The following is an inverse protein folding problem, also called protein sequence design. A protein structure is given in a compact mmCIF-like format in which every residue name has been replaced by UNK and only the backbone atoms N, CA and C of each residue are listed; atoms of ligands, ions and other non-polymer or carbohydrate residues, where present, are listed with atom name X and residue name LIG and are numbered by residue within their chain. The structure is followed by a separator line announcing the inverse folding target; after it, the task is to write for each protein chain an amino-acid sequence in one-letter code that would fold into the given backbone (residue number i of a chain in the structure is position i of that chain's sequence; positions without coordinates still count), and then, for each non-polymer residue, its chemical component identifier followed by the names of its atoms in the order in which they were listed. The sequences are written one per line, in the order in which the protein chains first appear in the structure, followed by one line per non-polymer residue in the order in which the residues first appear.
data_IF_194317788847
#
_entry.id   IF_194317788847
#
_cell.length_a   1.000
_cell.length_b   1.000
_cell.length_c   1.000
_cell.angle_alpha   90.00
_cell.angle_beta   90.00
_cell.angle_gamma   90.00
#
_symmetry.space_group_name_H-M   'P 1'
#
loop_
_entity.id
_entity.type
_entity.pdbx_description
1 polymer ?
#
# COMPACT_ATOMS: atom_id res chain seq x y z
N UNK A 1 49.02 18.52 15.05
CA UNK A 1 48.80 17.80 13.09
C UNK A 1 47.09 17.08 13.10
N UNK A 2 46.70 18.23 11.87
CA UNK A 2 45.55 17.80 11.35
C UNK A 2 44.39 18.55 11.20
N UNK A 3 44.40 19.56 10.80
CA UNK A 3 43.36 20.88 10.42
C UNK A 3 43.80 21.12 9.03
N UNK A 4 43.37 19.67 7.89
CA UNK A 4 42.84 20.00 6.90
C UNK A 4 41.69 18.97 6.45
N UNK A 5 40.71 19.33 6.72
CA UNK A 5 39.53 19.02 6.61
C UNK A 5 39.08 19.51 5.50
N UNK A 6 39.34 18.80 4.33
CA UNK A 6 39.16 20.13 2.86
C UNK A 6 37.53 19.98 2.91
N UNK A 7 37.35 21.16 2.28
CA UNK A 7 35.84 21.45 2.45
C UNK A 7 35.02 21.03 1.26
N UNK A 8 36.17 20.44 0.27
CA UNK A 8 35.58 19.61 -0.77
C UNK A 8 34.55 18.15 -0.29
N UNK A 9 35.27 17.71 0.97
CA UNK A 9 34.55 16.32 1.34
C UNK A 9 33.31 16.78 2.10
N UNK A 10 33.42 17.89 2.77
CA UNK A 10 32.38 18.11 3.35
C UNK A 10 30.90 19.05 2.58
N UNK A 11 31.22 19.28 1.48
CA UNK A 11 30.57 19.59 -0.11
C UNK A 11 29.44 18.05 -0.48
N UNK A 12 31.12 17.21 -0.81
CA UNK A 12 30.13 16.16 -1.34
C UNK A 12 29.69 14.95 0.02
N UNK A 13 29.70 15.37 1.00
CA UNK A 13 29.09 14.60 2.32
C UNK A 13 27.35 15.19 1.96
N UNK A 14 27.70 16.97 2.11
CA UNK A 14 26.62 17.36 1.95
C UNK A 14 25.20 16.88 0.57
N UNK A 15 26.19 17.01 -0.46
CA UNK A 15 25.25 16.52 -1.77
C UNK A 15 25.05 15.56 -1.90
N UNK A 16 25.47 14.20 -0.91
CA UNK A 16 25.33 12.93 -0.80
C UNK A 16 23.78 12.84 0.20
N UNK A 17 23.54 13.66 1.36
CA UNK A 17 22.19 13.92 2.11
C UNK A 17 21.93 13.79 1.50
N UNK A 18 21.67 15.38 0.78
CA UNK A 18 20.58 16.52 -0.23
C UNK A 18 19.67 14.85 -0.87
N UNK A 19 21.05 14.57 -1.80
CA UNK A 19 19.99 13.26 -2.95
C UNK A 19 19.19 12.15 -1.89
N UNK A 20 20.08 11.75 -1.07
CA UNK A 20 19.47 10.87 -0.36
C UNK A 20 17.76 11.32 0.26
N UNK A 21 17.86 13.03 1.00
CA UNK A 21 16.95 13.36 1.51
C UNK A 21 15.55 13.38 0.19
N UNK A 22 16.08 13.71 -0.93
CA UNK A 22 15.54 14.27 -1.69
C UNK A 22 14.70 12.76 -2.26
N UNK A 23 15.56 12.08 -2.80
CA UNK A 23 15.00 10.51 -3.19
C UNK A 23 14.08 9.87 -2.17
N UNK A 24 13.70 10.56 -0.91
CA UNK A 24 13.00 9.69 0.33
C UNK A 24 11.66 10.88 0.10
N UNK A 25 11.71 12.20 -0.26
CA UNK A 25 10.37 12.77 -0.48
C UNK A 25 10.20 12.51 -2.07
N UNK A 26 10.70 12.17 -2.91
CA UNK A 26 10.07 11.73 -4.47
C UNK A 26 9.71 10.29 -3.89
N UNK A 27 9.83 9.10 -3.29
CA UNK A 27 9.71 8.18 -3.30
C UNK A 27 8.19 7.98 -2.23
N UNK A 28 8.37 9.09 -1.56
CA UNK A 28 6.91 9.38 -0.54
C UNK A 28 5.80 10.12 -1.44
N UNK A 29 6.57 10.81 -2.00
CA UNK A 29 5.03 11.91 -3.08
C UNK A 29 4.20 10.89 -4.17
N UNK A 30 5.32 9.94 -4.79
CA UNK A 30 4.71 8.74 -5.62
C UNK A 30 4.11 8.17 -4.70
N UNK A 31 4.52 7.61 -3.97
CA UNK A 31 3.53 6.41 -3.04
C UNK A 31 2.55 7.19 -2.98
N UNK A 32 2.11 8.07 -2.08
CA UNK A 32 0.92 8.71 -2.12
C UNK A 32 0.09 9.08 -3.05
N UNK A 33 0.81 9.85 -4.32
CA UNK A 33 -0.19 10.05 -5.46
C UNK A 33 -0.70 8.27 -6.00
N UNK A 34 0.01 7.48 -6.10
CA UNK A 34 -0.15 6.02 -6.57
C UNK A 34 -1.50 5.55 -5.62
N UNK A 35 -1.03 5.75 -4.42
CA UNK A 35 -2.16 4.97 -3.39
C UNK A 35 -3.77 5.21 -3.34
N UNK A 36 -3.28 7.26 -3.71
CA UNK A 36 -4.68 7.98 -3.91
C UNK A 36 -5.20 7.64 -5.34
N UNK A 37 -4.68 7.39 -6.04
CA UNK A 37 -4.90 6.43 -7.53
C UNK A 37 -5.30 5.54 -7.77
N UNK A 38 -4.93 4.58 -6.67
CA UNK A 38 -5.61 3.13 -6.59
C UNK A 38 -7.07 3.44 -6.07
N UNK A 39 -6.87 3.97 -5.07
CA UNK A 39 -8.18 4.01 -3.98
C UNK A 39 -9.62 4.66 -5.05
N UNK A 40 -8.57 5.43 -5.66
CA UNK A 40 -10.23 6.14 -6.32
C UNK A 40 -10.85 5.60 -7.73
N UNK A 41 -9.74 5.25 -8.31
CA UNK A 41 -9.08 3.95 -9.12
C UNK A 41 -10.47 2.74 -9.16
N UNK A 42 -10.89 2.38 -8.14
CA UNK A 42 -11.46 1.20 -7.06
C UNK A 42 -13.21 1.56 -7.10
N UNK A 43 -12.98 2.98 -6.95
CA UNK A 43 -14.50 3.46 -6.25
C UNK A 43 -15.39 3.75 -7.26
N UNK A 44 -16.30 4.14 -6.75
CA UNK A 44 -17.78 4.53 -7.72
C UNK A 44 -17.26 5.60 -8.52
N UNK A 45 -16.79 6.66 -7.79
CA UNK A 45 -16.42 7.94 -8.01
C UNK A 45 -15.69 8.16 -9.66
N UNK A 46 -15.31 6.76 -10.12
CA UNK A 46 -14.73 6.79 -11.30
C UNK A 46 -15.66 6.30 -12.09
N UNK A 47 -16.85 5.92 -11.79
CA UNK A 47 -17.94 5.63 -12.94
C UNK A 47 -18.87 6.74 -12.81
N UNK A 48 -19.07 7.58 -11.83
CA UNK A 48 -19.62 8.58 -11.73
C UNK A 48 -18.97 10.03 -12.55
N UNK A 49 -17.96 10.48 -12.46
CA UNK A 49 -17.64 11.61 -12.90
C UNK A 49 -16.28 10.60 -14.17
N UNK A 50 -16.24 11.07 -15.27
CA UNK A 50 -15.25 10.92 -16.06
C UNK A 50 -13.92 11.77 -16.02
N UNK A 51 -13.78 12.71 -15.33
CA UNK A 51 -12.52 13.23 -15.13
C UNK A 51 -11.91 12.41 -14.35
N UNK A 52 -12.57 11.91 -13.65
CA UNK A 52 -11.84 10.93 -12.28
C UNK A 52 -10.90 9.96 -13.24
N UNK A 53 -11.67 9.16 -14.09
CA UNK A 53 -11.16 8.35 -15.21
C UNK A 53 -10.05 8.80 -15.99
N UNK A 54 -10.56 9.71 -16.80
CA UNK A 54 -10.33 10.59 -17.86
C UNK A 54 -8.93 11.57 -17.42
N UNK A 55 -8.32 11.96 -16.56
CA UNK A 55 -7.79 12.99 -16.12
C UNK A 55 -6.91 12.83 -14.79
N UNK A 56 -7.83 12.86 -13.73
CA UNK A 56 -7.30 12.80 -12.21
C UNK A 56 -6.17 11.39 -12.40
N UNK A 57 -7.06 9.60 -12.47
CA UNK A 57 -6.37 8.77 -11.83
C UNK A 57 -4.67 8.75 -13.01
N UNK A 58 -4.70 9.04 -14.47
CA UNK A 58 -3.83 9.16 -15.06
C UNK A 58 -2.64 10.38 -14.61
N UNK A 59 -2.97 11.29 -14.12
CA UNK A 59 -2.27 12.25 -14.04
C UNK A 59 -1.53 11.96 -12.45
N UNK A 60 -1.95 11.21 -11.73
CA UNK A 60 -1.30 10.71 -10.64
C UNK A 60 -0.96 9.53 -10.37
N UNK A 61 -1.06 9.05 -11.36
CA UNK A 61 0.01 7.49 -11.98
C UNK A 61 0.94 8.22 -12.76
N UNK A 62 1.19 8.90 -13.43
CA UNK A 62 2.09 9.84 -14.15
C UNK A 62 3.62 10.37 -13.33
N UNK A 63 2.55 11.09 -12.53
CA UNK A 63 3.55 11.50 -11.16
C UNK A 63 3.76 10.58 -10.27
N UNK A 64 3.14 9.69 -10.25
CA UNK A 64 4.00 8.25 -9.01
C UNK A 64 4.99 7.64 -9.99
N UNK A 65 5.11 7.59 -11.15
CA UNK A 65 6.62 6.59 -12.11
C UNK A 65 6.84 7.62 -12.61
N UNK A 66 6.71 9.09 -12.55
CA UNK A 66 7.93 9.95 -12.44
C UNK A 66 8.70 10.14 -11.09
N UNK A 67 8.12 10.05 -10.23
CA UNK A 67 8.91 10.39 -8.93
C UNK A 67 9.39 8.82 -8.65
N UNK A 68 9.09 8.33 -8.93
CA UNK A 68 9.60 6.40 -8.69
C UNK A 68 10.89 6.24 -9.38
N UNK A 69 10.63 6.90 -10.93
CA UNK A 69 11.43 7.10 -11.80
C UNK A 69 13.06 7.91 -11.79
N UNK A 70 12.68 8.99 -11.23
CA UNK A 70 13.45 10.03 -10.85
C UNK A 70 14.04 9.54 -9.52
N UNK A 71 13.50 8.82 -8.52
CA UNK A 71 14.22 8.01 -7.24
C UNK A 71 15.56 7.12 -7.91
N UNK A 72 14.54 6.72 -8.69
CA UNK A 72 15.56 5.28 -9.48
C UNK A 72 16.93 5.78 -10.26
N UNK A 73 17.05 6.98 -10.32
CA UNK A 73 17.63 7.72 -11.60
C UNK A 73 19.01 8.19 -10.70
N UNK A 74 18.39 8.84 -9.68
CA UNK A 74 18.68 9.90 -9.38
C UNK A 74 19.35 9.97 -7.74
N UNK A 75 18.46 9.10 -7.03
CA UNK A 75 18.26 8.92 -5.52
C UNK A 75 19.00 7.27 -4.95
N UNK A 76 19.32 6.55 -5.93
CA UNK A 76 19.45 5.12 -5.86
C UNK A 76 21.12 4.56 -6.58
N UNK A 77 21.70 3.59 -5.95
CA UNK A 77 22.94 3.07 -6.58
C UNK A 77 22.58 1.83 -6.52
N UNK A 78 22.20 1.03 -7.78
CA UNK A 78 22.12 -0.18 -7.72
C UNK A 78 23.49 -1.35 -8.17
N UNK A 79 23.85 -2.65 -7.35
CA UNK A 79 24.65 -3.21 -7.90
C UNK A 79 24.08 -4.26 -8.73
N UNK A 80 25.02 -4.51 -10.13
CA UNK A 80 24.71 -5.77 -11.00
C UNK A 80 23.83 -6.70 -10.96
N UNK A 81 23.53 -7.63 -9.46
CA UNK A 81 22.88 -8.37 -9.31
C UNK A 81 21.70 -7.63 -8.82
N UNK A 82 21.03 -6.52 -8.57
CA UNK A 82 19.91 -5.75 -8.23
C UNK A 82 19.05 -5.82 -9.40
N UNK A 83 20.34 -5.27 -10.24
CA UNK A 83 19.83 -5.26 -11.81
C UNK A 83 19.37 -6.57 -12.34
N UNK A 84 20.17 -7.47 -12.16
CA UNK A 84 19.62 -8.73 -12.89
C UNK A 84 18.11 -8.95 -12.24
N UNK A 85 18.08 -8.85 -10.93
CA UNK A 85 17.01 -9.85 -9.82
C UNK A 85 15.42 -8.23 -10.49
N UNK A 86 15.76 -7.35 -10.88
CA UNK A 86 15.03 -5.97 -11.13
C UNK A 86 14.52 -6.37 -12.61
N UNK A 87 15.63 -6.81 -13.23
CA UNK A 87 15.08 -6.71 -15.30
C UNK A 87 13.98 -8.02 -14.58
N UNK A 88 14.50 -9.42 -14.19
CA UNK A 88 13.38 -10.61 -14.15
C UNK A 88 12.27 -10.15 -12.88
N UNK A 89 12.19 -9.65 -12.01
CA UNK A 89 10.66 -9.00 -11.15
C UNK A 89 10.14 -7.98 -12.75
N UNK A 90 10.89 -6.75 -13.48
CA UNK A 90 10.04 -6.90 -13.94
C UNK A 90 9.57 -7.54 -15.60
N UNK A 91 10.09 -8.67 -16.29
CA UNK A 91 10.14 -9.18 -17.15
C UNK A 91 8.89 -10.08 -16.93
N UNK A 92 8.42 -10.75 -15.49
CA UNK A 92 7.75 -11.48 -14.58
C UNK A 92 6.22 -10.58 -14.64
N UNK A 93 6.35 -9.30 -14.16
CA UNK A 93 5.53 -8.27 -14.18
C UNK A 93 4.67 -7.61 -15.48
N UNK A 94 6.01 -7.74 -16.32
CA UNK A 94 5.14 -7.97 -18.23
C UNK A 94 4.60 -8.67 -18.69
N UNK A 95 4.85 -10.04 -18.37
CA UNK A 95 4.09 -11.18 -18.20
C UNK A 95 2.74 -11.15 -17.96
N UNK A 96 2.56 -10.70 -16.73
CA UNK A 96 1.39 -10.24 -16.03
C UNK A 96 0.48 -9.16 -16.71
N UNK A 97 1.51 -8.11 -16.94
CA UNK A 97 0.48 -7.07 -17.20
C UNK A 97 -0.45 -7.73 -18.73
N UNK A 98 0.67 -8.72 -19.81
CA UNK A 98 0.13 -8.96 -20.92
C UNK A 98 -0.86 -9.53 -20.85
N UNK A 99 -1.22 -10.66 -19.77
CA UNK A 99 -2.21 -11.79 -19.34
C UNK A 99 -3.74 -11.08 -18.67
N UNK A 100 -3.29 -10.32 -18.09
CA UNK A 100 -4.11 -9.51 -16.99
C UNK A 100 -4.53 -7.78 -17.87
N UNK A 101 -4.20 -7.19 -18.66
CA UNK A 101 -3.98 -5.81 -18.44
C UNK A 101 -4.19 -4.90 -17.87
N UNK A 102 -3.58 -5.53 -16.78
CA UNK A 102 -3.26 -4.68 -15.62
C UNK A 102 -1.77 -3.74 -15.06
N UNK A 103 -2.21 -2.43 -15.50
CA UNK A 103 -0.93 -1.62 -15.27
C UNK A 103 -0.04 -2.28 -14.17
N UNK A 104 -0.93 -1.82 -13.17
CA UNK A 104 -0.50 -1.67 -11.77
C UNK A 104 0.06 -3.07 -11.36
N UNK A 105 0.94 -3.84 -12.04
CA UNK A 105 1.78 -4.78 -11.45
C UNK A 105 2.82 -4.17 -11.91
N UNK A 106 3.00 -3.52 -13.22
CA UNK A 106 4.49 -2.65 -13.11
C UNK A 106 4.46 -1.86 -12.23
N UNK A 107 3.33 -1.02 -11.77
CA UNK A 107 3.58 0.14 -10.82
C UNK A 107 4.43 -0.52 -9.33
N UNK A 108 3.63 -1.50 -8.96
CA UNK A 108 4.28 -2.20 -7.76
C UNK A 108 5.95 -2.61 -7.79
N UNK A 109 6.15 -3.06 -9.37
CA UNK A 109 7.34 -3.66 -9.52
C UNK A 109 8.58 -2.03 -9.39
N UNK A 110 8.04 -1.34 -9.87
CA UNK A 110 8.58 0.14 -9.61
C UNK A 110 8.51 0.59 -8.53
N UNK A 111 7.71 0.67 -7.64
CA UNK A 111 7.76 1.46 -6.21
C UNK A 111 8.61 0.16 -5.63
N UNK A 112 8.85 -0.78 -5.74
CA UNK A 112 9.62 -1.93 -4.98
C UNK A 112 11.50 -1.66 -5.82
N UNK A 113 11.46 -1.49 -6.78
CA UNK A 113 12.40 -0.85 -7.08
C UNK A 113 12.63 0.58 -6.51
N UNK A 114 11.99 1.73 -6.24
CA UNK A 114 12.09 3.09 -5.86
C UNK A 114 12.54 2.79 -4.23
N UNK A 115 11.95 1.85 -3.66
CA UNK A 115 11.49 1.74 -2.28
C UNK A 115 13.45 1.67 -1.46
N UNK A 116 14.12 1.07 -2.64
CA UNK A 116 15.63 0.71 -1.67
C UNK A 116 16.48 2.10 -1.49
N UNK A 117 17.08 2.06 -0.40
CA UNK A 117 16.98 2.95 0.79
C UNK A 117 16.61 3.59 1.13
N UNK A 118 14.80 3.46 1.52
CA UNK A 118 14.05 4.25 2.57
C UNK A 118 13.75 3.80 3.58
N UNK A 119 13.99 3.92 4.65
CA UNK A 119 13.13 2.66 5.64
C UNK A 119 11.73 2.68 6.01
N UNK A 120 11.74 1.13 6.24
CA UNK A 120 9.91 0.95 6.03
C UNK A 120 8.90 2.03 6.75
N UNK A 121 9.44 2.13 7.59
CA UNK A 121 8.62 3.13 8.83
C UNK A 121 7.85 4.10 7.97
N UNK A 122 8.72 5.02 7.42
CA UNK A 122 7.90 6.35 6.19
C UNK A 122 7.22 5.45 5.16
N UNK A 123 7.74 4.82 4.57
CA UNK A 123 6.21 4.31 3.16
C UNK A 123 5.02 3.75 3.84
N UNK A 124 5.41 2.71 4.92
CA UNK A 124 4.03 2.33 5.53
C UNK A 124 3.09 3.80 6.49
N UNK A 125 3.88 5.15 7.02
CA UNK A 125 3.36 5.75 7.37
C UNK A 125 2.54 6.78 6.02
N UNK A 126 3.66 6.95 5.50
CA UNK A 126 2.73 7.42 3.78
C UNK A 126 1.64 6.47 2.79
N UNK A 127 1.81 5.59 2.99
CA UNK A 127 0.77 4.41 2.42
C UNK A 127 -0.33 4.72 3.35
N UNK A 128 -0.76 4.51 4.64
CA UNK A 128 -1.39 4.56 5.35
C UNK A 128 -2.34 5.64 5.65
N UNK A 129 -1.61 6.65 5.44
CA UNK A 129 -1.67 8.39 5.77
C UNK A 129 -2.88 8.75 4.54
N UNK A 130 -2.02 8.17 3.20
CA UNK A 130 -2.72 8.73 2.42
C UNK A 130 -4.39 7.74 1.94
N UNK A 131 -3.89 6.44 2.32
CA UNK A 131 -5.13 5.54 1.81
C UNK A 131 -6.27 5.77 2.51
N UNK A 132 -5.60 6.36 4.36
CA UNK A 132 -6.80 6.55 5.00
C UNK A 132 -7.67 7.96 4.40
N UNK A 133 -6.83 8.91 3.97
CA UNK A 133 -7.68 10.42 3.68
C UNK A 133 -8.32 9.85 2.25
N UNK A 134 -7.86 9.33 1.34
CA UNK A 134 -8.51 9.30 -0.01
C UNK A 134 -9.75 8.20 0.01
N UNK A 135 -9.67 7.40 1.58
CA UNK A 135 -10.53 6.24 1.61
C UNK A 135 -11.74 7.16 2.68
N UNK A 136 -11.46 8.25 3.69
CA UNK A 136 -12.24 9.26 4.04
C UNK A 136 -12.78 9.57 3.09
N UNK A 137 -12.91 10.17 2.06
CA UNK A 137 -13.16 11.08 1.29
C UNK A 137 -13.80 10.33 0.28
N UNK A 138 -13.96 9.01 -0.01
CA UNK A 138 -14.72 8.36 -0.56
C UNK A 138 -16.34 7.65 -0.44
N UNK A 139 -15.46 7.22 1.43
CA UNK A 139 -17.09 6.77 2.29
C UNK A 139 -17.41 8.34 2.75
N UNK A 140 -17.02 9.67 2.64
CA UNK A 140 -17.43 10.80 2.97
C UNK A 140 -18.94 10.86 1.40
N UNK A 141 -18.07 10.84 0.55
CA UNK A 141 -18.67 11.35 -0.95
C UNK A 141 -20.25 10.19 -0.75
N UNK A 142 -19.56 8.93 -0.34
CA UNK A 142 -20.79 7.43 -0.73
C UNK A 142 -21.85 7.90 0.61
N UNK A 143 -21.78 8.57 1.49
CA UNK A 143 -22.82 8.97 2.82
C UNK A 143 -23.38 10.06 2.35
N UNK A 144 -22.91 11.04 2.02
CA UNK A 144 -23.07 12.39 1.15
C UNK A 144 -24.19 12.29 -0.04
N UNK A 145 -24.27 10.49 -0.21
CA UNK A 145 -25.44 10.60 -1.56
C UNK A 145 -25.20 10.78 -2.78
N UNK A 146 -23.92 11.65 -2.95
CA UNK A 146 -22.93 12.00 -4.17
C UNK A 146 -22.57 10.91 -5.12
N UNK A 147 -21.99 9.75 -4.76
CA UNK A 147 -21.82 8.83 -5.43
C UNK A 147 -22.75 7.59 -5.57
N UNK A 148 -23.10 7.50 -6.54
CA UNK A 148 -24.18 6.30 -6.94
C UNK A 148 -24.06 5.20 -5.70
N UNK A 149 -25.46 4.66 -5.02
CA UNK A 149 -25.85 3.71 -4.16
C UNK A 149 -25.31 2.37 -4.75
N UNK A 150 -24.75 1.80 -3.17
CA UNK A 150 -23.86 0.20 -3.39
C UNK A 150 -24.96 -0.33 -4.55
N UNK A 151 -23.89 -1.03 -5.52
CA UNK A 151 -24.24 -1.96 -6.21
C UNK A 151 -24.78 -3.29 -5.85
N UNK A 152 -25.91 -3.53 -5.86
CA UNK A 152 -26.22 -4.17 -4.53
C UNK A 152 -25.53 -5.75 -4.95
N UNK A 153 -24.78 -6.11 -3.67
CA UNK A 153 -24.20 -7.44 -4.68
C UNK A 153 -24.78 -8.46 -3.61
N UNK A 154 -25.90 -9.35 -4.10
CA UNK A 154 -26.07 -10.09 -3.22
C UNK A 154 -25.94 -11.48 -3.07
N UNK A 155 -25.87 -11.98 -2.13
CA UNK A 155 -24.78 -13.27 -2.12
C UNK A 155 -25.44 -13.98 -1.09
N UNK A 156 -25.97 -15.58 -1.56
CA UNK A 156 -27.16 -16.21 -0.36
C UNK A 156 -28.49 -15.22 0.00
N UNK A 157 -28.85 -14.44 -0.53
CA UNK A 157 -29.92 -13.37 0.05
C UNK A 157 -29.50 -12.66 1.06
N UNK A 158 -28.20 -11.91 1.41
CA UNK A 158 -27.70 -11.16 2.13
C UNK A 158 -27.14 -10.23 1.14
N UNK A 159 -27.77 -8.77 1.31
CA UNK A 159 -27.14 -7.27 0.57
C UNK A 159 -25.62 -6.95 1.29
N UNK A 160 -24.87 -6.50 0.52
CA UNK A 160 -23.29 -6.42 1.02
C UNK A 160 -23.28 -5.09 0.45
N UNK A 161 -22.99 -4.56 1.70
CA UNK A 161 -22.29 -2.87 1.73
C UNK A 161 -20.86 -2.85 0.71
N UNK A 162 -20.91 -2.13 -0.62
CA UNK A 162 -19.74 -1.59 -0.79
C UNK A 162 -18.86 -0.29 -0.42
N UNK A 163 -19.38 0.43 0.03
CA UNK A 163 -19.12 1.37 1.04
C UNK A 163 -18.38 2.61 0.19
N UNK A 164 -19.21 2.73 -1.15
CA UNK A 164 -19.05 3.60 -2.37
C UNK A 164 -17.70 3.01 -3.55
N UNK A 165 -17.46 1.90 -3.51
CA UNK A 165 -16.57 1.04 -4.19
C UNK A 165 -17.21 -0.31 -4.86
N UNK A 166 -17.03 -0.38 -6.04
CA UNK A 166 -17.41 -1.14 -7.00
C UNK A 166 -17.83 -2.76 -6.71
N UNK A 167 -17.02 -3.02 -5.27
CA UNK A 167 -17.31 -4.47 -5.19
C UNK A 167 -16.77 -4.65 -3.73
N UNK A 168 -17.39 -5.26 -3.03
CA UNK A 168 -17.36 -5.59 -1.45
C UNK A 168 -15.95 -5.75 -1.22
N UNK A 169 -15.48 -7.06 -2.19
CA UNK A 169 -13.97 -7.55 -1.82
C UNK A 169 -12.83 -6.54 -2.16
N UNK A 170 -13.17 -5.57 -3.10
CA UNK A 170 -12.53 -4.31 -3.23
C UNK A 170 -12.54 -3.89 -2.34
N UNK A 171 -13.11 -3.11 -1.53
CA UNK A 171 -13.15 -2.21 -0.54
C UNK A 171 -12.44 -2.93 0.71
N UNK A 172 -13.01 -4.53 1.17
CA UNK A 172 -12.29 -5.13 2.27
C UNK A 172 -10.51 -5.57 1.97
N UNK A 173 -10.08 -5.22 0.60
CA UNK A 173 -8.84 -5.70 0.60
C UNK A 173 -8.13 -4.32 0.53
N UNK A 174 -8.33 -2.71 0.30
CA UNK A 174 -7.95 -1.71 0.55
C UNK A 174 -8.32 -1.55 1.93
N UNK A 175 -9.33 -1.65 3.15
CA UNK A 175 -9.15 -2.16 3.83
C UNK A 175 -7.85 -2.72 4.73
N UNK A 176 -8.17 -4.13 4.65
CA UNK A 176 -6.75 -5.04 5.18
C UNK A 176 -5.64 -4.30 4.83
N UNK A 177 -5.25 -3.53 3.63
CA UNK A 177 -4.03 -3.06 3.51
C UNK A 177 -4.00 -1.71 4.62
N UNK A 178 -4.75 -1.07 4.77
CA UNK A 178 -4.71 0.36 5.80
C UNK A 178 -4.36 -0.76 6.74
N UNK A 179 -5.15 -2.05 7.54
CA UNK A 179 -5.00 -2.12 8.93
C UNK A 179 -3.19 -2.98 9.17
N UNK A 180 -3.01 -3.73 7.99
CA UNK A 180 -1.42 -4.41 7.51
C UNK A 180 -0.66 -3.41 7.92
N UNK A 181 -0.44 -2.03 7.11
CA UNK A 181 0.33 -0.94 7.43
C UNK A 181 0.67 -0.40 8.89
N UNK A 182 -0.97 -0.55 9.74
CA UNK A 182 -1.11 0.16 10.92
C UNK A 182 -0.40 -0.90 11.82
N UNK A 183 -0.61 -2.20 11.67
CA UNK A 183 0.04 -3.05 12.50
C UNK A 183 1.42 -3.38 12.72
N UNK A 184 1.93 -3.15 11.06
CA UNK A 184 3.21 -3.09 11.07
C UNK A 184 4.51 -2.15 11.67
N UNK A 185 2.98 -0.91 11.69
CA UNK A 185 3.59 1.04 12.25
C UNK A 185 3.61 0.09 13.94
N UNK A 186 2.81 -0.47 14.34
CA UNK A 186 2.97 -0.51 16.00
C UNK A 186 3.22 -2.08 16.25
N UNK A 187 3.96 -2.93 15.42
CA UNK A 187 4.47 -3.81 15.66
C UNK A 187 5.76 -4.04 17.12
N UNK A 188 6.49 -2.91 16.77
CA UNK A 188 7.58 -2.82 18.13
C UNK A 188 6.64 -2.03 19.51
N UNK A 189 5.53 -1.56 19.88
CA UNK A 189 4.83 -1.17 20.61
C UNK A 189 3.42 -1.37 20.82
N UNK A 190 2.93 -2.63 20.30
CA UNK A 190 1.78 -3.70 20.59
C UNK A 190 1.44 -2.84 21.18
N UNK A 191 -0.01 -2.35 22.16
CA UNK A 191 -0.96 -2.56 22.94
C UNK A 191 -2.07 -3.26 22.67
N UNK A 192 -3.23 -3.31 24.02
CA UNK A 192 -4.21 -3.98 23.83
C UNK A 192 -5.07 -3.91 22.93
N UNK A 193 -5.18 -2.22 23.42
CA UNK A 193 -5.93 -1.29 22.35
C UNK A 193 -5.83 -1.59 20.41
N UNK A 194 -4.71 -1.75 20.25
CA UNK A 194 -4.46 -2.19 19.12
C UNK A 194 -4.77 -3.01 18.97
N UNK A 195 -4.64 -4.36 19.37
CA UNK A 195 -5.68 -5.58 18.90
C UNK A 195 -6.79 -5.60 19.09
N UNK A 196 -7.55 -4.96 19.91
CA UNK A 196 -8.94 -4.55 20.16
C UNK A 196 -9.47 -4.16 18.67
N UNK A 197 -9.04 -3.01 18.27
CA UNK A 197 -9.48 -2.35 16.96
C UNK A 197 -8.98 -3.15 15.64
N UNK A 198 -8.02 -3.58 15.46
CA UNK A 198 -8.01 -4.82 14.73
C UNK A 198 -8.78 -6.13 14.52
N UNK A 199 -9.21 -6.61 15.99
CA UNK A 199 -9.70 -7.42 15.70
C UNK A 199 -11.40 -6.55 15.43
N UNK A 200 -11.96 -6.00 15.60
CA UNK A 200 -13.05 -5.02 15.17
C UNK A 200 -13.06 -4.83 14.27
N UNK A 201 -12.17 -4.49 13.65
CA UNK A 201 -12.40 -4.05 12.11
C UNK A 201 -12.10 -5.42 10.97
N UNK A 202 -11.53 -6.40 11.25
CA UNK A 202 -11.60 -7.77 11.18
C UNK A 202 -13.59 -8.41 11.02
N UNK A 203 -14.41 -8.29 12.35
CA UNK A 203 -15.60 -8.31 12.84
C UNK A 203 -16.60 -7.39 11.68
N UNK A 204 -16.48 -6.08 11.95
CA UNK A 204 -16.57 -5.20 10.62
C UNK A 204 -16.47 -5.80 8.86
N UNK A 205 -15.27 -6.49 8.39
CA UNK A 205 -15.35 -6.58 7.49
C UNK A 205 -16.57 -8.09 7.06
N UNK A 206 -16.36 -8.87 8.24
CA UNK A 206 -17.18 -9.91 8.12
C UNK A 206 -18.37 -9.79 7.91
N UNK A 207 -19.26 -8.55 8.57
CA UNK A 207 -20.33 -8.29 8.98
C UNK A 207 -21.32 -7.36 8.30
N UNK A 208 -20.24 -6.37 7.16
CA UNK A 208 -20.64 -5.25 7.20
C UNK A 208 -20.07 -5.82 5.59
N UNK A 209 -19.16 -5.30 4.86
CA UNK A 209 -18.71 -5.71 3.26
C UNK A 209 -19.16 -7.63 3.02
N UNK A 210 -19.01 -8.72 4.40
CA UNK A 210 -19.39 -9.92 4.03
C UNK A 210 -18.05 -10.49 2.82
N UNK A 211 -16.90 -9.74 3.30
CA UNK A 211 -15.55 -10.02 2.68
C UNK A 211 -14.72 -10.70 3.54
N UNK A 212 -15.10 -12.11 2.97
CA UNK A 212 -14.62 -13.18 3.55
C UNK A 212 -13.26 -13.39 3.84
N UNK A 213 -12.44 -13.16 3.09
CA UNK A 213 -10.87 -13.45 2.64
C UNK A 213 -10.10 -12.24 3.47
N UNK A 214 -10.54 -10.79 3.40
CA UNK A 214 -10.51 -9.44 4.26
C UNK A 214 -10.21 -9.76 5.72
N UNK A 215 -11.29 -10.00 5.85
CA UNK A 215 -12.02 -10.57 7.42
C UNK A 215 -10.55 -11.68 8.21
N UNK A 216 -11.00 -12.47 7.09
CA UNK A 216 -10.46 -13.47 7.80
C UNK A 216 -8.43 -13.23 8.02
N UNK A 217 -7.99 -12.59 6.71
CA UNK A 217 -6.92 -12.08 6.69
C UNK A 217 -6.74 -10.95 8.27
N UNK A 218 -7.69 -10.37 8.45
CA UNK A 218 -7.30 -9.26 9.65
C UNK A 218 -7.78 -10.08 10.68
N UNK A 219 -8.34 -10.57 10.80
CA UNK A 219 -8.86 -11.31 12.24
C UNK A 219 -7.04 -12.16 12.30
N UNK A 220 -6.52 -12.89 11.65
CA UNK A 220 -5.48 -13.42 11.85
C UNK A 220 -4.62 -12.81 12.02
N UNK A 221 -4.41 -11.46 11.83
CA UNK A 221 -3.20 -10.54 11.78
C UNK A 221 -3.77 -9.78 13.42
N UNK A 222 -5.02 -10.12 13.98
CA UNK A 222 -5.29 -9.72 15.11
C UNK A 222 -4.92 -10.43 16.29
N UNK A 223 -4.92 -12.05 16.03
CA UNK A 223 -3.94 -13.00 16.77
C UNK A 223 -2.90 -12.50 16.62
N UNK A 224 -2.13 -12.08 15.56
CA UNK A 224 -0.37 -11.96 15.44
C UNK A 224 -0.03 -10.88 16.11
N UNK A 225 -1.14 -10.01 16.55
CA UNK A 225 -0.68 -8.61 17.65
C UNK A 225 -0.60 -9.40 18.39
N UNK A 226 -1.64 -9.80 18.93
CA UNK A 226 -2.03 -10.92 20.33
C UNK A 226 -1.02 -11.42 20.84
N UNK A 227 0.10 -12.03 19.82
CA UNK A 227 1.05 -12.92 20.07
C UNK A 227 2.39 -11.62 20.18
N UNK A 228 2.47 -11.12 19.49
CA UNK A 228 3.05 -10.11 19.62
C UNK A 228 3.49 -9.44 21.24
N UNK A 229 2.30 -8.93 21.24
CA UNK A 229 2.09 -8.17 22.83
C UNK A 229 2.24 -9.17 23.99
N UNK A 230 1.85 -10.47 23.95
CA UNK A 230 2.52 -11.55 25.15
C UNK A 230 3.89 -11.88 25.08
N UNK A 231 4.36 -11.63 24.26
CA UNK A 231 5.77 -11.75 23.84
C UNK A 231 6.57 -10.36 24.23
N UNK A 232 5.95 -9.68 24.61
CA UNK A 232 6.47 -8.10 24.64
C UNK A 232 7.86 -8.36 25.50
N UNK A 233 9.09 -8.37 25.39
CA UNK A 233 10.42 -8.23 25.56
C UNK A 233 11.31 -9.49 24.90
N UNK A 234 10.68 -10.00 24.19
CA UNK A 234 11.28 -11.24 23.44
C UNK A 234 11.74 -10.42 21.59
N UNK A 235 12.53 -11.12 21.13
CA UNK A 235 12.56 -10.49 19.59
C UNK A 235 11.83 -11.21 18.86
N UNK A 236 11.24 -10.15 18.18
CA UNK A 236 9.97 -10.89 17.12
C UNK A 236 10.60 -12.09 15.81
N UNK A 237 9.80 -13.23 15.80
CA UNK A 237 10.50 -14.20 15.72
C UNK A 237 10.93 -13.62 14.23
N UNK A 238 12.08 -14.46 13.73
CA UNK A 238 12.47 -14.41 12.27
C UNK A 238 11.71 -14.93 11.13
N UNK A 239 10.86 -15.40 11.29
CA UNK A 239 9.60 -15.51 10.06
C UNK A 239 8.37 -14.98 10.06
N UNK A 240 8.03 -14.07 11.21
CA UNK A 240 7.25 -12.90 11.24
C UNK A 240 6.72 -12.45 9.83
N UNK A 241 7.76 -11.63 9.64
CA UNK A 241 8.37 -11.08 8.25
C UNK A 241 7.20 -11.62 6.90
N UNK A 242 7.71 -12.65 6.83
CA UNK A 242 7.59 -14.22 5.89
C UNK A 242 6.09 -14.27 5.76
N UNK A 243 5.26 -14.48 6.98
CA UNK A 243 4.00 -14.63 7.50
C UNK A 243 2.84 -13.55 7.01
N UNK A 244 3.09 -12.65 7.03
CA UNK A 244 2.77 -10.79 6.59
C UNK A 244 2.93 -10.34 5.03
N UNK A 245 3.89 -11.36 4.71
CA UNK A 245 4.20 -11.00 3.07
C UNK A 245 3.40 -12.23 2.98
N UNK A 246 3.44 -13.05 3.03
CA UNK A 246 2.80 -14.30 2.60
C UNK A 246 1.46 -14.24 2.37
N UNK A 247 0.73 -13.78 3.65
CA UNK A 247 -1.14 -12.74 4.03
C UNK A 247 -1.39 -11.69 2.66
N UNK A 248 -0.35 -10.96 2.61
CA UNK A 248 -0.57 -9.81 1.43
C UNK A 248 -0.62 -10.78 -0.05
N UNK A 249 0.28 -11.64 -0.41
CA UNK A 249 0.23 -12.15 -1.92
C UNK A 249 -0.75 -12.78 -1.91
N UNK A 250 -2.02 -14.04 -0.84
CA UNK A 250 -2.74 -14.56 -0.47
C UNK A 250 -4.07 -13.35 -0.73
N UNK A 251 -3.95 -12.27 0.22
CA UNK A 251 -5.44 -11.17 -0.30
C UNK A 251 -5.09 -10.82 -1.90
N UNK A 252 -4.19 -10.67 -2.14
CA UNK A 252 -3.65 -10.22 -3.78
C UNK A 252 -4.16 -11.11 -4.81
N UNK A 253 -3.77 -12.39 -4.88
CA UNK A 253 -4.08 -13.05 -5.50
C UNK A 253 -5.74 -13.61 -5.60
N UNK A 254 -6.47 -13.37 -4.50
CA UNK A 254 -7.95 -13.29 -3.99
C UNK A 254 -8.62 -12.53 -4.65
N UNK A 255 -8.19 -11.10 -4.77
CA UNK A 255 -8.46 -9.75 -5.51
C UNK A 255 -8.28 -10.08 -7.30
N UNK A 256 -7.54 -10.64 -7.38
CA UNK A 256 -7.56 -10.67 -8.84
C UNK A 256 -7.91 -11.82 -9.76
N UNK A 257 -8.59 -12.83 -8.86
CA UNK A 257 -9.47 -14.15 -9.56
C UNK A 257 -10.38 -13.51 -10.21
N UNK A 258 -11.18 -13.45 -11.26
CA UNK A 258 -12.03 -13.01 -12.03
C UNK A 258 -13.20 -14.32 -11.11
N UNK A 259 -14.55 -12.98 -10.85
CA UNK A 259 -15.24 -13.89 -10.24
C UNK A 259 -16.26 -14.60 -11.43
#
# INVERSE_FOLDING_TARGET
HGLWNTPHLLFGQQLAEWRLQLGRILFAAGLAAYEISVVFCNSMARQNWAWVQGVMSPVLEWLAFLCFGAKILFGTRYTWRELLASGALYFIARWVYFNSQNIWWIGIVVAVLAAKDVPLRRPLQVYFASGCAAMAVVLALHFAGIVAPDLTSERMGALRGTYGYGHPNTFGGLVFGLVLAYALLRAQKVRWVDCLLVFAVGVFLLVGPASRSAALCTLALAVGLVFCRLRAGHSVPRWWPGTCAGMVGLSLIHISAPT
#
